data_IF_612466506857
#
_entry.id   IF_612466506857
#
_cell.length_a   1.000
_cell.length_b   1.000
_cell.length_c   1.000
_cell.angle_alpha   90.00
_cell.angle_beta   90.00
_cell.angle_gamma   90.00
#
_symmetry.space_group_name_H-M   'P 1'
#
loop_
_entity.id
_entity.type
_entity.pdbx_description
1 polymer ?
#
# COMPACT_ATOMS: atom_id res chain seq x y z
N UNK A 1 -3.15 -5.39 22.36
CA UNK A 1 -3.37 -6.19 21.57
C UNK A 1 -3.94 -6.57 20.26
N UNK A 2 -3.70 -6.52 19.06
CA UNK A 2 -4.63 -6.15 17.68
C UNK A 2 -4.04 -7.30 16.89
N UNK A 3 -4.92 -8.49 16.31
CA UNK A 3 -4.35 -9.22 15.07
C UNK A 3 -5.32 -8.54 14.07
N UNK A 4 -4.67 -8.47 13.00
CA UNK A 4 -5.21 -8.42 11.47
C UNK A 4 -4.98 -8.84 10.56
N UNK A 5 -5.80 -9.49 9.68
CA UNK A 5 -5.50 -10.25 8.53
C UNK A 5 -5.72 -9.25 7.44
N UNK A 6 -4.95 -8.81 6.72
CA UNK A 6 -4.82 -7.76 5.67
C UNK A 6 -4.99 -8.83 4.45
N UNK A 7 -6.00 -8.57 3.54
CA UNK A 7 -5.69 -8.82 1.67
C UNK A 7 -6.06 -7.77 1.02
N UNK A 8 -5.00 -7.98 0.45
CA UNK A 8 -4.97 -6.63 -1.26
C UNK A 8 -4.56 -7.57 -2.24
N UNK A 9 -5.51 -6.84 -3.32
CA UNK A 9 -5.16 -8.14 -4.83
C UNK A 9 -5.68 -6.87 -5.95
N UNK A 10 -4.62 -7.10 -7.17
CA UNK A 10 -4.98 -6.74 -8.33
C UNK A 10 -5.56 -7.42 -8.88
N UNK A 11 -6.78 -7.69 -9.94
CA UNK A 11 -7.34 -8.46 -10.48
C UNK A 11 -7.42 -7.72 -12.72
N UNK A 12 -6.50 -8.34 -12.97
CA UNK A 12 -6.94 -7.68 -14.46
C UNK A 12 -8.21 -8.33 -15.48
N UNK A 13 -8.99 -7.46 -15.82
CA UNK A 13 -10.28 -7.64 -16.35
C UNK A 13 -9.95 -8.23 -17.69
N UNK A 14 -8.89 -7.92 -18.16
CA UNK A 14 -8.52 -8.26 -20.13
C UNK A 14 -7.68 -9.90 -19.70
N UNK A 15 -7.40 -10.31 -18.84
CA UNK A 15 -6.37 -11.77 -18.78
C UNK A 15 -7.63 -12.46 -17.84
N UNK A 16 -8.60 -12.21 -17.00
CA UNK A 16 -9.14 -12.63 -15.63
C UNK A 16 -8.10 -13.19 -15.31
N UNK A 17 -7.21 -12.90 -14.68
CA UNK A 17 -6.46 -13.06 -13.78
C UNK A 17 -5.62 -12.39 -12.74
N UNK A 18 -5.73 -12.65 -11.53
CA UNK A 18 -4.88 -11.77 -10.72
C UNK A 18 -3.58 -11.58 -11.05
N UNK A 19 -3.26 -10.52 -11.03
CA UNK A 19 -2.17 -9.80 -11.33
C UNK A 19 -1.44 -9.95 -10.26
N UNK A 20 -1.75 -9.67 -8.85
CA UNK A 20 -0.99 -9.67 -7.76
C UNK A 20 -2.17 -9.92 -6.37
N UNK A 21 -1.18 -11.00 -5.88
CA UNK A 21 -2.15 -11.35 -4.40
C UNK A 21 -1.43 -11.11 -3.03
N UNK A 22 -1.15 -10.18 -2.03
CA UNK A 22 -1.12 -9.92 -1.09
C UNK A 22 -1.62 -9.92 0.38
N UNK A 23 -1.48 -11.02 1.09
CA UNK A 23 -1.61 -11.41 2.68
C UNK A 23 -1.14 -10.84 3.75
N UNK A 24 -1.49 -10.81 4.35
CA UNK A 24 0.21 -10.09 5.47
C UNK A 24 -1.59 -10.56 6.79
N UNK A 25 -0.31 -11.16 7.85
CA UNK A 25 -0.77 -11.53 9.27
C UNK A 25 -0.04 -10.74 10.00
N UNK A 26 -0.94 -9.71 10.93
CA UNK A 26 0.05 -8.63 11.35
C UNK A 26 -0.98 -8.40 12.76
N UNK A 27 0.03 -8.78 14.31
CA UNK A 27 -0.05 -8.45 15.27
C UNK A 27 0.38 -6.45 16.00
N UNK A 28 -0.58 -6.55 16.53
CA UNK A 28 -0.14 -4.47 16.64
C UNK A 28 -0.15 -4.84 18.49
N UNK A 29 0.55 -3.65 18.86
CA UNK A 29 0.74 -3.38 20.35
C UNK A 29 0.85 -2.20 20.20
N UNK A 30 0.48 -1.34 21.29
CA UNK A 30 0.41 0.36 21.40
C UNK A 30 1.93 0.60 22.02
N UNK A 31 2.97 1.35 21.11
CA UNK A 31 3.79 2.07 22.22
C UNK A 31 3.90 3.01 22.99
N UNK A 32 2.63 3.95 22.31
CA UNK A 32 2.56 5.05 23.03
C UNK A 32 1.17 5.44 22.45
N UNK A 33 0.82 7.17 22.86
CA UNK A 33 -0.43 7.15 22.94
C UNK A 33 -0.90 7.20 21.17
N UNK A 34 0.16 7.19 20.58
CA UNK A 34 -0.03 7.89 19.10
C UNK A 34 0.02 6.82 18.40
N UNK A 35 1.32 5.70 18.48
CA UNK A 35 1.84 4.99 17.71
C UNK A 35 1.67 3.32 18.34
N UNK A 36 1.33 2.41 17.65
CA UNK A 36 1.27 1.34 17.20
C UNK A 36 2.37 0.30 16.91
N UNK A 37 3.37 -0.44 17.69
CA UNK A 37 4.59 -1.54 16.98
C UNK A 37 3.67 -2.70 16.11
N UNK A 38 4.41 -2.58 14.92
CA UNK A 38 3.66 -4.23 14.46
C UNK A 38 5.10 -5.12 13.89
N UNK A 39 4.32 -6.38 14.51
CA UNK A 39 5.48 -7.72 13.95
C UNK A 39 4.45 -8.54 13.25
N UNK A 40 4.84 -9.11 12.09
CA UNK A 40 4.13 -10.66 11.55
C UNK A 40 4.78 -10.81 10.33
N UNK A 41 3.77 -11.31 9.24
CA UNK A 41 4.10 -12.41 8.04
C UNK A 41 3.58 -11.64 7.11
N UNK A 42 3.73 -11.30 5.63
CA UNK A 42 3.64 -11.49 4.24
C UNK A 42 3.44 -12.26 3.20
N UNK A 43 2.84 -12.74 2.95
CA UNK A 43 3.04 -13.76 1.64
C UNK A 43 2.47 -12.63 0.76
N UNK A 44 3.28 -12.94 -0.41
CA UNK A 44 2.93 -12.20 -2.02
C UNK A 44 2.50 -13.47 -3.13
N UNK A 45 1.63 -13.03 -3.71
CA UNK A 45 1.76 -13.92 -4.79
C UNK A 45 1.65 -13.22 -6.02
N UNK A 46 2.70 -13.04 -6.58
CA UNK A 46 3.34 -11.70 -7.67
C UNK A 46 2.98 -12.30 -8.82
N UNK A 47 2.97 -11.86 -10.18
CA UNK A 47 3.37 -12.39 -11.55
C UNK A 47 4.78 -12.83 -11.77
N UNK A 48 5.09 -14.03 -11.26
CA UNK A 48 6.48 -15.02 -10.73
C UNK A 48 6.59 -15.57 -9.37
N UNK A 49 7.83 -15.95 -8.59
CA UNK A 49 8.07 -16.60 -7.57
C UNK A 49 7.05 -15.59 -6.55
N UNK A 50 6.10 -16.74 -5.93
CA UNK A 50 5.90 -16.65 -4.15
C UNK A 50 6.75 -15.77 -3.40
N UNK A 51 6.88 -14.78 -2.91
CA UNK A 51 7.86 -14.44 -1.89
C UNK A 51 6.86 -14.33 -0.52
N UNK A 52 7.82 -14.37 0.70
CA UNK A 52 7.42 -14.75 1.85
C UNK A 52 7.92 -13.67 2.56
N UNK A 53 7.53 -12.70 3.23
CA UNK A 53 8.21 -11.99 4.34
C UNK A 53 8.12 -11.65 5.37
N UNK A 54 9.07 -11.67 6.36
CA UNK A 54 8.80 -11.10 7.93
C UNK A 54 8.50 -9.37 7.64
N UNK A 55 7.60 -9.34 8.77
CA UNK A 55 7.45 -7.86 8.67
C UNK A 55 7.43 -7.09 10.26
N UNK A 56 8.02 -5.96 10.80
CA UNK A 56 8.32 -5.18 11.36
C UNK A 56 7.84 -3.77 10.85
N UNK A 57 7.20 -3.34 12.08
CA UNK A 57 6.35 -1.87 11.71
C UNK A 57 6.35 -0.95 12.82
N UNK A 58 5.35 0.63 12.50
CA UNK A 58 4.79 0.89 13.20
C UNK A 58 3.92 2.03 12.26
N UNK A 59 2.67 1.69 13.16
CA UNK A 59 1.76 2.76 12.91
C UNK A 59 1.15 3.46 13.76
N UNK A 60 0.25 4.44 12.98
CA UNK A 60 -0.11 6.16 14.55
C UNK A 60 -0.37 7.19 13.19
N UNK A 61 -0.88 8.46 14.38
CA UNK A 61 -1.06 9.61 14.12
C UNK A 61 0.05 10.62 14.44
N UNK A 62 0.77 10.66 13.24
CA UNK A 62 1.88 11.71 13.09
C UNK A 62 1.33 12.96 13.49
N UNK A 63 2.12 14.26 13.69
CA UNK A 63 1.91 15.82 14.18
C UNK A 63 0.89 16.17 13.05
N UNK A 64 -0.30 17.04 12.71
CA UNK A 64 -0.90 17.37 12.13
C UNK A 64 -1.61 16.45 11.44
N UNK A 65 -2.44 15.16 12.30
CA UNK A 65 -3.02 14.49 12.06
C UNK A 65 -3.06 13.50 10.44
N UNK A 66 -2.38 13.40 9.83
CA UNK A 66 -1.15 12.44 9.18
C UNK A 66 -1.42 11.22 9.76
N UNK A 67 -2.30 9.61 9.10
CA UNK A 67 -2.14 8.53 9.92
C UNK A 67 -0.65 8.08 8.86
N UNK A 68 -0.04 7.78 9.45
CA UNK A 68 1.54 7.17 9.01
C UNK A 68 1.43 5.16 9.44
N UNK A 69 1.77 5.02 8.42
CA UNK A 69 2.06 3.29 8.66
C UNK A 69 3.81 3.35 7.75
N UNK A 70 4.62 2.89 8.88
CA UNK A 70 5.58 2.31 7.95
C UNK A 70 6.25 1.09 8.68
N UNK A 71 6.14 0.38 7.43
CA UNK A 71 7.11 -1.43 7.45
C UNK A 71 8.39 -1.39 6.73
N UNK A 72 9.14 -2.47 7.47
CA UNK A 72 10.24 -3.26 6.83
C UNK A 72 10.08 -4.57 6.81
N UNK A 73 10.17 -5.00 5.29
CA UNK A 73 9.89 -6.17 4.94
C UNK A 73 11.46 -7.26 4.98
N UNK A 74 11.51 -8.49 5.42
CA UNK A 74 12.83 -9.17 5.12
C UNK A 74 12.52 -10.75 4.63
N UNK A 75 12.81 -11.17 3.38
CA UNK A 75 12.51 -12.27 2.72
C UNK A 75 13.24 -13.41 3.73
N UNK A 76 12.85 -14.58 3.28
CA UNK A 76 13.29 -15.60 4.24
C UNK A 76 15.09 -15.89 3.10
N UNK A 77 15.21 -15.36 1.80
CA UNK A 77 16.22 -15.30 1.00
C UNK A 77 17.08 -14.06 1.15
N UNK A 78 16.79 -12.92 1.76
CA UNK A 78 17.30 -11.74 2.53
C UNK A 78 17.24 -10.70 1.87
N UNK A 79 16.17 -10.66 1.35
CA UNK A 79 15.79 -9.39 0.63
C UNK A 79 14.85 -8.82 1.47
N UNK A 80 14.88 -7.62 1.21
CA UNK A 80 14.61 -6.06 2.10
C UNK A 80 14.22 -4.83 1.42
N UNK A 81 13.24 -4.68 2.04
CA UNK A 81 12.55 -3.49 1.79
C UNK A 81 11.52 -2.47 2.75
N UNK A 82 11.86 -1.08 2.66
CA UNK A 82 10.87 -0.69 3.73
C UNK A 82 9.47 0.29 2.80
N UNK A 83 8.25 0.01 2.84
CA UNK A 83 7.20 0.82 2.85
C UNK A 83 6.74 2.19 3.78
N UNK A 84 6.58 3.11 3.10
CA UNK A 84 5.85 4.18 4.06
C UNK A 84 4.71 4.35 3.36
N UNK A 85 3.90 4.70 4.16
CA UNK A 85 2.30 4.80 3.90
C UNK A 85 1.90 6.25 4.75
N UNK A 86 1.43 7.13 3.75
CA UNK A 86 0.85 8.42 4.76
C UNK A 86 -0.38 8.99 4.15
N UNK A 87 -1.64 9.00 5.11
CA UNK A 87 -3.08 10.09 4.99
C UNK A 87 -3.35 10.88 5.32
N UNK A 88 -3.83 11.87 4.96
CA UNK A 88 -4.26 13.06 5.43
C UNK A 88 -5.87 12.87 4.96
N UNK A 89 -7.02 13.25 5.82
CA UNK A 89 -8.18 13.16 5.36
C UNK A 89 -8.92 14.77 5.81
N UNK A 90 -9.10 15.16 5.06
CA UNK A 90 -9.45 16.53 5.11
C UNK A 90 -11.03 16.56 4.69
N UNK A 91 -12.22 16.93 6.04
CA UNK A 91 -13.37 16.87 6.31
C UNK A 91 -14.25 18.15 5.69
N UNK A 92 -14.67 18.29 4.52
CA UNK A 92 -15.22 19.49 4.10
C UNK A 92 -16.56 19.74 4.71
N UNK A 93 -17.33 18.65 4.93
CA UNK A 93 -18.67 18.47 6.04
C UNK A 93 -18.79 17.31 6.83
N UNK A 94 -19.73 17.10 7.58
CA UNK A 94 -19.64 15.85 8.28
C UNK A 94 -19.82 14.31 7.30
N UNK A 95 -19.97 14.65 6.07
CA UNK A 95 -20.41 13.77 4.92
C UNK A 95 -19.25 13.68 3.90
N UNK A 96 -18.95 14.79 3.58
CA UNK A 96 -17.52 15.25 2.19
C UNK A 96 -16.25 15.30 3.08
N UNK A 97 -15.59 13.88 2.70
CA UNK A 97 -14.13 13.82 3.06
C UNK A 97 -13.09 13.40 1.99
N UNK A 98 -12.36 14.32 1.55
CA UNK A 98 -11.17 14.19 1.17
C UNK A 98 -10.15 13.59 1.88
N UNK A 99 -9.40 12.21 1.12
CA UNK A 99 -8.31 11.85 1.48
C UNK A 99 -7.19 12.20 0.52
N UNK A 100 -5.69 12.03 0.68
CA UNK A 100 -4.81 12.65 0.23
C UNK A 100 -3.66 11.50 0.90
N UNK A 101 -3.41 10.29 -0.13
CA UNK A 101 -2.32 9.57 0.13
C UNK A 101 -1.07 9.17 -0.37
N UNK A 102 0.10 9.26 0.06
CA UNK A 102 1.01 8.92 -0.58
C UNK A 102 2.05 7.60 0.45
N UNK A 103 1.91 6.87 -0.67
CA UNK A 103 2.60 5.57 -0.83
C UNK A 103 4.22 5.60 -1.16
N UNK A 104 5.31 5.18 -0.69
CA UNK A 104 6.65 4.56 -1.47
C UNK A 104 7.20 3.57 -0.21
N UNK A 105 7.84 3.04 -1.41
CA UNK A 105 8.34 1.82 -1.30
C UNK A 105 9.92 1.64 -1.58
N UNK A 106 10.79 1.42 -0.83
CA UNK A 106 12.42 1.43 -1.00
C UNK A 106 13.01 0.06 -0.86
N UNK A 107 13.91 -0.55 -1.77
CA UNK A 107 14.53 -1.66 -1.75
C UNK A 107 15.92 -1.43 -1.50
N UNK A 108 16.50 -2.37 -0.41
CA UNK A 108 17.56 -2.91 0.06
C UNK A 108 18.40 -3.78 -0.80
N UNK A 109 17.35 -4.35 -1.32
CA UNK A 109 18.30 -5.52 -2.14
C UNK A 109 17.59 -5.48 -3.61
N UNK A 110 17.92 -5.98 -4.68
CA UNK A 110 17.45 -6.14 -6.01
C UNK A 110 16.48 -7.80 -6.40
N UNK A 111 15.41 -7.39 -6.55
CA UNK A 111 14.81 -9.02 -6.75
C UNK A 111 14.29 -8.35 -8.47
N UNK A 112 15.29 -9.34 -9.22
CA UNK A 112 14.82 -8.88 -10.88
C UNK A 112 14.04 -9.96 -11.38
N UNK A 113 13.68 -10.75 -10.56
CA UNK A 113 12.22 -12.22 -10.75
C UNK A 113 10.93 -11.30 -10.63
N UNK A 114 10.72 -10.05 -10.22
CA UNK A 114 9.56 -10.03 -9.64
C UNK A 114 9.48 -8.47 -10.24
N UNK A 115 10.81 -7.73 -10.48
CA UNK A 115 10.71 -6.58 -11.17
C UNK A 115 11.64 -5.25 -10.32
N UNK A 116 11.91 -5.94 -9.35
CA UNK A 116 12.26 -4.73 -8.32
C UNK A 116 13.81 -4.54 -8.42
N UNK A 117 14.14 -3.27 -8.53
CA UNK A 117 15.55 -2.70 -8.42
C UNK A 117 16.04 -2.18 -7.12
N UNK A 118 17.12 -1.83 -6.80
CA UNK A 118 17.81 -1.42 -5.88
C UNK A 118 17.46 0.11 -5.62
N UNK A 119 16.74 0.74 -4.16
CA UNK A 119 16.77 2.06 -3.90
C UNK A 119 15.20 2.43 -3.86
N UNK A 120 14.64 3.16 -4.41
CA UNK A 120 13.54 3.93 -4.14
C UNK A 120 12.71 3.61 -5.56
N UNK A 121 11.89 2.12 -5.25
CA UNK A 121 10.95 1.45 -6.03
C UNK A 121 10.28 2.49 -7.32
N UNK A 122 9.27 2.96 -6.23
CA UNK A 122 7.69 3.57 -6.81
C UNK A 122 7.43 4.51 -5.47
N UNK A 123 6.80 5.55 -5.99
CA UNK A 123 5.58 5.76 -5.53
C UNK A 123 4.40 5.84 -5.96
N UNK A 124 2.95 5.96 -5.24
CA UNK A 124 1.60 6.21 -5.38
C UNK A 124 1.06 7.37 -5.11
N UNK A 125 0.66 8.17 -5.57
CA UNK A 125 -0.25 9.40 -4.70
C UNK A 125 -1.40 8.86 -4.90
N UNK A 126 -2.86 9.31 -4.00
CA UNK A 126 -4.03 9.02 -4.51
C UNK A 126 -4.86 10.37 -3.85
N UNK A 127 -5.70 10.73 -4.57
CA UNK A 127 -6.66 11.58 -4.08
C UNK A 127 -7.99 11.27 -4.26
N UNK A 128 -8.28 11.05 -3.29
CA UNK A 128 -10.37 10.24 -3.28
C UNK A 128 -11.33 11.23 -2.55
N UNK A 129 -12.20 11.25 -2.93
CA UNK A 129 -12.99 11.81 -2.70
C UNK A 129 -14.88 10.90 -1.75
N UNK A 130 -14.60 10.96 -1.02
CA UNK A 130 -15.47 10.39 -0.19
C UNK A 130 -17.04 10.88 0.26
N UNK A 131 -18.11 10.38 0.21
CA UNK A 131 -19.55 10.65 0.78
C UNK A 131 -19.71 9.78 1.65
N UNK A 132 -19.74 10.04 2.89
CA UNK A 132 -20.51 9.15 3.92
C UNK A 132 -21.95 9.33 3.94
N UNK A 133 -22.64 7.83 4.04
CA UNK A 133 -24.25 7.68 4.21
C UNK A 133 -24.38 6.42 4.97
N UNK A 134 -25.55 6.80 5.87
CA UNK A 134 -25.84 5.74 6.74
C UNK A 134 -24.76 5.53 8.21
N UNK A 135 -24.79 6.69 8.85
CA UNK A 135 -24.21 6.88 9.79
C UNK A 135 -22.46 6.34 9.58
N UNK A 136 -21.31 6.46 8.70
CA UNK A 136 -20.87 5.88 7.75
C UNK A 136 -20.68 4.58 7.26
N UNK A 137 -21.71 3.91 7.93
CA UNK A 137 -21.89 2.04 7.34
C UNK A 137 -21.74 1.97 5.55
N UNK A 138 -21.50 2.80 4.91
CA UNK A 138 -21.84 2.98 3.32
C UNK A 138 -20.97 4.36 3.00
N UNK A 139 -20.05 4.10 2.74
CA UNK A 139 -19.28 5.57 1.83
C UNK A 139 -18.77 5.18 0.44
N UNK A 140 -19.70 5.63 -0.61
CA UNK A 140 -19.04 5.36 -1.79
C UNK A 140 -18.24 6.55 -1.85
N UNK A 141 -17.15 5.99 -3.14
CA UNK A 141 -16.31 7.38 -3.14
C UNK A 141 -15.39 7.16 -5.04
N UNK A 142 -14.96 8.45 -5.18
CA UNK A 142 -14.12 8.31 -6.58
C UNK A 142 -12.73 9.45 -6.34
N UNK A 143 -11.94 8.79 -7.30
CA UNK A 143 -10.61 9.19 -7.23
C UNK A 143 -9.71 9.14 -8.27
N UNK A 144 -8.24 9.41 -8.03
CA UNK A 144 -7.35 9.38 -9.10
C UNK A 144 -6.05 9.16 -8.30
N UNK A 145 -5.43 8.16 -9.00
CA UNK A 145 -3.89 7.57 -8.35
C UNK A 145 -2.97 7.84 -9.18
N UNK A 146 -2.28 8.42 -9.20
CA UNK A 146 -0.63 8.48 -9.80
C UNK A 146 0.47 7.61 -9.75
N UNK A 147 0.58 6.78 -10.42
CA UNK A 147 2.34 5.63 -9.71
C UNK A 147 3.35 6.35 -10.82
N UNK A 148 4.36 5.99 -10.07
CA UNK A 148 5.64 6.14 -10.57
C UNK A 148 6.65 5.31 -10.33
N UNK A 149 7.09 4.64 -11.22
CA UNK A 149 8.44 4.00 -10.90
C UNK A 149 9.85 4.89 -10.96
N UNK A 150 11.17 4.18 -9.82
CA UNK A 150 12.08 4.77 -10.09
C UNK A 150 13.36 4.27 -10.12
N UNK A 151 14.84 4.93 -10.49
CA UNK A 151 15.95 4.59 -10.76
C UNK A 151 15.66 2.99 -11.30
N UNK A 152 16.76 1.72 -11.02
CA UNK A 152 16.57 0.43 -11.32
C UNK A 152 15.22 -0.14 -11.88
N UNK A 153 14.13 0.30 -10.98
CA UNK A 153 12.75 -0.71 -10.69
C UNK A 153 12.40 -0.09 -12.37
N UNK A 154 12.31 1.64 -12.91
CA UNK A 154 12.16 1.60 -13.92
C UNK A 154 12.78 2.10 -15.38
N UNK A 155 14.48 1.00 -15.21
CA UNK A 155 15.04 0.49 -15.84
C UNK A 155 14.46 -0.70 -16.42
N UNK A 156 14.01 -1.54 -15.33
CA UNK A 156 13.87 -3.06 -15.92
C UNK A 156 12.52 -3.09 -15.83
N UNK A 157 11.58 -1.80 -16.21
CA UNK A 157 10.27 -2.05 -16.76
C UNK A 157 10.22 -1.37 -17.80
N UNK A 158 11.04 -0.73 -18.41
CA UNK A 158 11.31 -0.13 -20.02
C UNK A 158 12.05 -1.34 -20.72
N UNK A 159 12.95 -1.56 -20.19
CA UNK A 159 13.76 -3.04 -20.17
C UNK A 159 12.62 -3.63 -21.06
N UNK A 160 11.40 -4.39 -19.91
CA UNK A 160 10.46 -5.40 -20.73
C UNK A 160 9.33 -4.49 -21.46
N UNK A 161 9.35 -3.56 -21.56
CA UNK A 161 8.13 -2.80 -22.40
C UNK A 161 7.12 -1.79 -21.66
N UNK A 162 7.37 -1.91 -20.48
CA UNK A 162 6.44 -1.28 -19.32
C UNK A 162 6.63 0.15 -19.39
N UNK A 163 5.50 0.59 -18.92
CA UNK A 163 5.35 2.13 -18.30
C UNK A 163 5.97 2.12 -17.03
N UNK A 164 7.02 3.58 -17.00
CA UNK A 164 7.29 3.79 -15.81
C UNK A 164 6.41 4.84 -14.65
N UNK A 165 5.08 5.48 -15.51
CA UNK A 165 4.34 6.32 -14.91
C UNK A 165 3.28 6.00 -15.27
N UNK A 166 1.93 6.33 -14.51
CA UNK A 166 0.26 6.01 -14.90
C UNK A 166 -0.95 6.56 -13.76
N UNK A 167 -1.79 7.11 -14.63
CA UNK A 167 -2.46 7.49 -14.22
C UNK A 167 -3.91 6.78 -14.06
N UNK A 168 -4.56 6.69 -12.90
CA UNK A 168 -6.07 5.33 -12.55
C UNK A 168 -7.01 6.33 -12.25
N UNK A 169 -8.15 6.37 -12.77
CA UNK A 169 -9.35 6.48 -12.18
C UNK A 169 -9.59 5.50 -11.18
N UNK A 170 -10.53 5.94 -9.93
CA UNK A 170 -10.88 4.45 -9.16
C UNK A 170 -11.91 5.32 -8.68
N UNK A 171 -13.09 3.84 -8.36
CA UNK A 171 -13.91 4.51 -7.83
C UNK A 171 -14.57 2.88 -7.05
N UNK A 172 -15.46 3.10 -5.94
CA UNK A 172 -15.27 1.71 -5.17
C UNK A 172 -16.76 2.34 -3.89
N UNK A 173 -16.32 1.81 -3.01
CA UNK A 173 -17.34 1.70 -1.71
C UNK A 173 -16.27 1.02 -0.79
N UNK A 174 -16.75 2.05 0.85
CA UNK A 174 -16.26 1.73 2.04
C UNK A 174 -17.52 0.81 2.73
N UNK A 175 -17.52 -0.22 3.19
CA UNK A 175 -18.77 -0.51 4.02
C UNK A 175 -17.95 -1.03 5.42
N UNK A 176 -18.53 -0.86 6.59
CA UNK A 176 -18.27 -0.42 8.02
C UNK A 176 -19.40 -1.02 8.51
N UNK A 177 -19.15 -2.13 9.20
CA UNK A 177 -20.29 -2.85 10.35
C UNK A 177 -19.74 -3.63 11.31
#
# INVERSE_FOLDING_TARGET
>A
FKVRLLTTGEYEIEEQAYETLENQLVGQIPISKFFDAKAGVRFDTPEGPDRTYALLGIAGLAPQWFEVDANLYVSKDGDSSAEIDAEYELLFTNYWILSATLDATVAFSEDEEIGVGKGLVSTETGLRLRYDLIDRAFSPYVGVVHERKYGDTADLAKAEGGGTEDWFAVIGARIAF
#
